data_IF_341048139129
#
_entry.id   IF_341048139129
#
_cell.length_a   1.000
_cell.length_b   1.000
_cell.length_c   1.000
_cell.angle_alpha   90.00
_cell.angle_beta   90.00
_cell.angle_gamma   90.00
#
_symmetry.space_group_name_H-M   'P 1'
#
loop_
_entity.id
_entity.type
_entity.pdbx_description
1 polymer ?
#
# COMPACT_ATOMS: atom_id res chain seq x y z
N UNK A 1 22.42 -1.85 1.68
CA UNK A 1 21.87 -2.84 0.37
C UNK A 1 20.73 -2.36 0.11
N UNK A 2 19.81 -1.51 0.82
CA UNK A 2 18.30 -1.65 0.18
C UNK A 2 18.32 -0.79 -0.82
N UNK A 3 19.01 0.85 -0.52
CA UNK A 3 18.90 2.38 -1.68
C UNK A 3 19.65 1.21 -2.78
N UNK A 4 20.86 0.07 -2.80
CA UNK A 4 20.68 -0.62 -3.99
C UNK A 4 19.79 -1.17 -4.76
N UNK A 5 18.70 -2.21 -4.39
CA UNK A 5 17.47 -2.34 -4.82
C UNK A 5 16.57 -1.77 -5.08
N UNK A 6 16.20 -0.24 -4.02
CA UNK A 6 15.36 0.35 -4.47
C UNK A 6 15.88 1.51 -5.73
N UNK A 7 16.78 1.10 -5.82
CA UNK A 7 17.77 1.92 -7.15
C UNK A 7 17.58 1.21 -8.28
N UNK A 8 17.72 0.19 -8.23
CA UNK A 8 17.00 -0.90 -9.73
C UNK A 8 15.80 -1.17 -9.52
N UNK A 9 14.93 -1.09 -9.16
CA UNK A 9 13.75 -0.95 -8.89
C UNK A 9 12.56 0.24 -9.56
N UNK A 10 13.40 1.43 -9.12
CA UNK A 10 13.51 2.74 -9.37
C UNK A 10 13.74 2.88 -11.37
N UNK A 11 14.83 2.24 -11.41
CA UNK A 11 15.35 2.15 -13.22
C UNK A 11 14.03 1.37 -13.50
N UNK A 12 13.89 0.38 -13.48
CA UNK A 12 13.09 -0.90 -13.84
C UNK A 12 11.74 0.12 -14.35
N UNK A 13 11.13 1.24 -13.28
CA UNK A 13 9.50 1.76 -13.61
C UNK A 13 9.88 3.22 -13.97
N UNK A 14 10.92 3.65 -14.03
CA UNK A 14 11.19 4.78 -15.46
C UNK A 14 11.74 4.07 -16.60
N UNK A 15 12.41 3.23 -16.99
CA UNK A 15 12.31 2.90 -18.05
C UNK A 15 10.79 2.31 -18.59
N UNK A 16 10.07 1.41 -17.72
CA UNK A 16 8.91 1.33 -18.29
C UNK A 16 7.41 2.05 -18.35
N UNK A 17 8.27 3.60 -18.24
CA UNK A 17 7.27 4.63 -18.37
C UNK A 17 5.96 5.20 -17.23
N UNK A 18 6.20 4.66 -16.04
CA UNK A 18 5.48 4.91 -15.47
C UNK A 18 4.90 6.62 -15.09
N UNK A 19 3.52 6.34 -14.88
CA UNK A 19 3.00 7.60 -14.49
C UNK A 19 3.36 8.37 -13.24
N UNK A 20 3.71 7.75 -11.76
CA UNK A 20 4.09 8.31 -10.53
C UNK A 20 4.80 7.02 -10.17
N UNK A 21 6.16 7.46 -9.52
CA UNK A 21 6.73 6.65 -8.47
C UNK A 21 7.31 7.04 -7.27
N UNK A 22 7.01 5.82 -6.45
CA UNK A 22 7.53 5.88 -5.02
C UNK A 22 8.69 5.08 -4.59
N UNK A 23 9.82 5.47 -4.25
CA UNK A 23 11.26 4.97 -3.51
C UNK A 23 10.40 4.86 -2.09
N UNK A 24 10.75 3.26 -2.04
CA UNK A 24 11.04 3.08 -0.38
C UNK A 24 12.55 3.48 0.41
N UNK A 25 12.86 3.92 1.48
CA UNK A 25 13.78 4.37 1.99
C UNK A 25 14.26 3.35 2.72
N UNK A 26 15.78 3.22 2.84
CA UNK A 26 16.69 2.37 3.05
C UNK A 26 16.37 1.75 4.57
N UNK A 27 15.58 1.99 5.31
CA UNK A 27 15.31 1.57 6.88
C UNK A 27 13.71 1.46 7.14
N UNK A 28 13.25 0.71 5.79
CA UNK A 28 11.76 0.88 5.47
C UNK A 28 11.72 -0.89 6.38
N UNK A 29 12.35 -1.59 6.48
CA UNK A 29 12.15 -2.70 7.25
C UNK A 29 12.24 -2.19 9.05
N UNK A 30 12.66 -1.27 9.03
CA UNK A 30 12.57 -0.80 10.89
C UNK A 30 11.76 -0.06 11.69
N UNK A 31 11.78 1.19 10.30
CA UNK A 31 10.91 2.50 11.06
C UNK A 31 10.06 3.21 9.57
N UNK A 32 9.27 3.89 10.13
CA UNK A 32 9.26 4.98 9.14
C UNK A 32 10.18 5.69 8.60
N UNK A 33 10.17 6.35 7.29
CA UNK A 33 11.34 6.88 6.99
C UNK A 33 11.38 8.13 7.61
N UNK A 34 13.02 8.77 8.27
CA UNK A 34 13.54 9.57 8.76
C UNK A 34 13.60 10.97 7.52
N UNK A 35 13.80 11.95 8.02
CA UNK A 35 13.83 13.35 7.22
C UNK A 35 15.37 12.93 6.18
N UNK A 36 16.50 12.14 6.45
CA UNK A 36 17.89 11.51 6.21
C UNK A 36 17.32 10.70 5.14
N UNK A 37 16.17 9.67 5.88
CA UNK A 37 16.37 8.41 4.70
C UNK A 37 15.43 8.61 3.72
N UNK A 38 14.59 9.44 4.29
CA UNK A 38 13.71 10.34 3.15
C UNK A 38 14.25 11.18 2.01
N UNK A 39 15.57 11.86 2.35
CA UNK A 39 16.25 12.78 1.17
C UNK A 39 17.16 11.55 0.17
N UNK A 40 17.19 10.59 0.85
CA UNK A 40 18.36 9.16 0.08
C UNK A 40 17.23 8.58 -0.53
N UNK A 41 16.10 8.39 -0.14
CA UNK A 41 15.04 7.94 -1.07
C UNK A 41 14.67 8.93 -2.54
N UNK A 42 14.35 9.88 -2.00
CA UNK A 42 14.24 10.69 -3.00
C UNK A 42 15.26 10.75 -4.45
N UNK A 43 16.75 11.08 -3.61
CA UNK A 43 17.59 11.29 -4.52
C UNK A 43 17.75 10.23 -5.67
N UNK A 44 17.46 9.05 -5.45
CA UNK A 44 17.24 7.91 -6.32
C UNK A 44 16.59 8.38 -7.63
N UNK A 45 15.03 8.76 -7.14
CA UNK A 45 14.64 9.49 -8.50
C UNK A 45 14.72 10.32 -8.98
N UNK A 46 15.71 11.42 -8.38
CA UNK A 46 16.50 12.49 -9.04
C UNK A 46 18.01 12.06 -10.07
N UNK A 47 18.21 11.12 -9.53
CA UNK A 47 19.61 10.83 -10.05
C UNK A 47 19.42 9.98 -11.04
N UNK A 48 18.31 9.18 -11.13
CA UNK A 48 17.72 8.19 -12.58
C UNK A 48 16.92 9.14 -13.61
N UNK A 49 16.34 10.41 -12.99
CA UNK A 49 15.66 11.31 -13.93
C UNK A 49 16.66 12.42 -14.72
N UNK A 50 17.65 12.95 -13.63
CA UNK A 50 18.62 14.12 -14.48
C UNK A 50 20.30 13.60 -14.69
N UNK A 51 20.66 12.51 -13.82
CA UNK A 51 22.00 11.88 -14.09
C UNK A 51 22.47 10.84 -14.68
N UNK A 52 21.01 9.89 -15.18
CA UNK A 52 21.22 9.06 -15.60
C UNK A 52 20.84 8.93 -17.11
N UNK A 53 22.18 8.93 -18.42
CA UNK A 53 22.09 9.24 -19.54
C UNK A 53 21.25 8.31 -20.39
N UNK A 54 20.69 7.27 -19.64
CA UNK A 54 19.81 6.16 -20.31
C UNK A 54 18.10 6.62 -20.78
N UNK A 55 18.23 7.47 -19.27
CA UNK A 55 16.68 7.90 -19.27
C UNK A 55 16.68 9.45 -19.95
N UNK A 56 17.53 9.31 -20.96
CA UNK A 56 17.45 10.56 -22.25
C UNK A 56 16.47 10.38 -23.42
N UNK A 57 16.36 9.34 -23.05
CA UNK A 57 14.98 8.39 -24.31
C UNK A 57 14.01 7.77 -23.20
N UNK A 58 12.71 8.23 -23.44
CA UNK A 58 11.48 7.71 -22.97
C UNK A 58 10.95 6.24 -23.09
N UNK A 59 11.56 5.51 -24.17
CA UNK A 59 11.37 4.32 -24.60
C UNK A 59 12.45 3.35 -24.74
N UNK A 60 13.05 3.05 -23.84
CA UNK A 60 14.39 2.40 -24.25
C UNK A 60 14.71 1.19 -23.98
N UNK A 61 13.36 0.28 -23.85
CA UNK A 61 13.29 -1.02 -23.62
C UNK A 61 13.17 -1.48 -25.04
N UNK A 62 12.09 -0.47 -25.73
CA UNK A 62 11.38 -0.94 -26.93
C UNK A 62 12.60 -1.99 -28.46
N UNK A 63 12.10 -2.97 -28.55
CA UNK A 63 12.97 -3.49 -29.79
C UNK A 63 13.71 -4.89 -28.97
N UNK A 64 14.25 -4.56 -27.67
CA UNK A 64 14.57 -5.58 -26.67
C UNK A 64 14.30 -7.30 -26.73
N UNK A 65 14.84 -7.80 -27.69
CA UNK A 65 14.57 -9.43 -27.61
C UNK A 65 14.23 -10.04 -26.35
N UNK A 66 14.25 -9.78 -25.43
CA UNK A 66 14.13 -10.11 -23.99
C UNK A 66 12.94 -9.80 -23.12
N UNK A 67 12.59 -8.37 -23.45
CA UNK A 67 11.65 -7.68 -22.99
C UNK A 67 10.70 -7.83 -24.06
N UNK A 68 10.67 -7.63 -25.36
CA UNK A 68 9.08 -8.72 -25.82
C UNK A 68 8.56 -9.73 -26.00
N UNK A 69 9.67 -10.82 -25.56
CA UNK A 69 9.39 -12.29 -25.21
C UNK A 69 8.72 -12.25 -23.70
N UNK A 70 9.35 -10.93 -22.58
CA UNK A 70 8.89 -11.23 -21.33
C UNK A 70 7.71 -10.31 -21.49
N UNK A 71 7.38 -9.32 -22.40
CA UNK A 71 5.89 -8.70 -22.38
C UNK A 71 4.94 -10.34 -22.86
N UNK A 72 5.13 -10.94 -23.80
CA UNK A 72 3.87 -11.96 -24.19
C UNK A 72 3.83 -13.16 -23.40
N UNK A 73 5.29 -13.58 -22.31
CA UNK A 73 4.78 -14.54 -21.69
C UNK A 73 4.29 -13.71 -20.36
N UNK A 74 4.52 -12.77 -20.07
CA UNK A 74 3.33 -12.00 -18.91
C UNK A 74 2.38 -11.93 -19.13
N UNK A 75 1.62 -11.42 -20.49
CA UNK A 75 0.48 -11.51 -21.46
C UNK A 75 -0.06 -12.48 -20.90
N UNK A 76 0.20 -13.41 -21.60
CA UNK A 76 -0.81 -14.92 -21.90
C UNK A 76 -0.70 -15.51 -20.38
N UNK A 77 0.44 -15.25 -19.22
CA UNK A 77 0.27 -15.83 -18.12
C UNK A 77 -1.23 -15.28 -17.19
N UNK A 78 -1.31 -13.47 -17.37
CA UNK A 78 -2.72 -12.74 -16.60
C UNK A 78 -3.74 -12.93 -17.48
N UNK A 79 -3.61 -13.51 -18.82
CA UNK A 79 -5.21 -14.07 -19.34
C UNK A 79 -5.33 -15.48 -18.62
N UNK A 80 -4.50 -16.03 -18.80
CA UNK A 80 -4.51 -17.68 -17.95
C UNK A 80 -5.51 -17.48 -16.68
N UNK A 81 -4.27 -16.27 -16.18
CA UNK A 81 -5.09 -16.24 -14.73
C UNK A 81 -6.88 -15.43 -14.80
N UNK A 82 -7.34 -14.55 -15.62
CA UNK A 82 -8.46 -14.27 -15.70
C UNK A 82 -9.05 -15.51 -15.98
N UNK A 83 -8.85 -16.04 -16.82
CA UNK A 83 -9.62 -17.23 -17.22
C UNK A 83 -10.11 -18.04 -16.17
N UNK A 84 -9.30 -18.56 -15.40
CA UNK A 84 -9.43 -19.14 -13.66
C UNK A 84 -10.06 -18.01 -12.91
N UNK A 85 -10.20 -16.76 -12.98
CA UNK A 85 -11.28 -16.33 -11.94
C UNK A 85 -12.68 -15.99 -12.84
N UNK A 86 -12.82 -16.43 -13.67
CA UNK A 86 -14.40 -16.36 -14.26
C UNK A 86 -14.55 -17.45 -14.47
N UNK A 87 -14.09 -18.79 -14.20
CA UNK A 87 -14.41 -19.99 -13.77
C UNK A 87 -14.93 -20.43 -13.01
N UNK A 88 -14.81 -18.98 -11.83
CA UNK A 88 -14.82 -19.09 -10.00
C UNK A 88 -16.05 -18.08 -9.71
N UNK A 89 -16.82 -17.62 -11.02
CA UNK A 89 -17.72 -16.49 -10.73
C UNK A 89 -17.51 -15.24 -11.26
N UNK A 90 -16.03 -15.26 -11.55
CA UNK A 90 -15.54 -13.55 -11.57
C UNK A 90 -14.90 -13.37 -10.26
N UNK A 91 -14.50 -12.27 -10.01
CA UNK A 91 -13.44 -11.56 -8.82
C UNK A 91 -14.60 -12.07 -7.20
N UNK A 92 -15.58 -12.22 -7.31
CA UNK A 92 -16.19 -11.87 -6.46
C UNK A 92 -16.52 -12.96 -5.74
N UNK A 93 -16.86 -14.24 -7.06
CA UNK A 93 -17.08 -15.30 -6.45
C UNK A 93 -15.81 -16.19 -5.73
N UNK A 94 -14.84 -15.70 -6.53
CA UNK A 94 -13.14 -15.94 -6.37
C UNK A 94 -12.86 -15.84 -4.63
N UNK A 95 -13.54 -14.59 -4.74
CA UNK A 95 -13.19 -13.84 -3.07
C UNK A 95 -13.90 -14.29 -2.09
N UNK A 96 -15.10 -15.07 -2.19
CA UNK A 96 -16.33 -15.92 -1.55
C UNK A 96 -15.64 -17.65 -1.51
N UNK A 97 -14.78 -17.56 -2.65
CA UNK A 97 -14.03 -18.87 -1.73
C UNK A 97 -12.29 -18.79 -1.59
N UNK A 98 -12.33 -17.59 -1.47
CA UNK A 98 -11.20 -17.24 -0.59
C UNK A 98 -10.26 -17.74 -1.56
N UNK A 99 -10.01 -17.67 -3.07
CA UNK A 99 -8.92 -17.79 -4.22
C UNK A 99 -7.72 -17.46 -4.05
N UNK A 100 -8.42 -15.87 -4.37
CA UNK A 100 -6.74 -14.63 -4.54
C UNK A 100 -6.35 -14.87 -2.72
N UNK A 101 -6.73 -15.34 -1.60
CA UNK A 101 -6.26 -15.05 -0.55
C UNK A 101 -5.54 -16.53 -0.26
N UNK A 102 -5.55 -17.15 -0.61
CA UNK A 102 -5.27 -18.90 -0.91
C UNK A 102 -4.03 -18.60 -1.59
N UNK A 103 -3.96 -17.71 -2.97
CA UNK A 103 -3.05 -18.06 -3.87
C UNK A 103 -1.80 -16.74 -3.35
N UNK A 104 -2.17 -16.06 -2.59
CA UNK A 104 -1.00 -15.18 -2.01
C UNK A 104 -0.90 -15.78 -1.02
N UNK A 105 -0.96 -16.57 -0.06
CA UNK A 105 -0.43 -17.26 1.11
C UNK A 105 0.79 -18.31 0.61
N UNK A 106 -0.17 -19.12 -0.57
CA UNK A 106 0.73 -20.07 -0.78
C UNK A 106 2.24 -19.46 -1.45
N UNK A 107 1.89 -18.55 -2.35
CA UNK A 107 3.10 -18.14 -2.86
C UNK A 107 4.05 -17.22 -1.61
N UNK A 108 3.78 -16.59 -0.80
CA UNK A 108 4.15 -16.21 0.06
C UNK A 108 5.22 -17.25 1.12
N UNK A 109 4.27 -18.18 1.31
CA UNK A 109 5.16 -19.32 1.87
C UNK A 109 6.43 -20.02 1.00
N UNK A 110 5.61 -20.43 0.14
CA UNK A 110 7.01 -20.64 -0.86
C UNK A 110 7.85 -19.59 -1.09
N UNK A 111 8.08 -18.29 -0.87
CA UNK A 111 9.24 -17.44 -1.37
C UNK A 111 9.55 -17.65 -0.12
N UNK A 112 9.11 -17.52 1.26
CA UNK A 112 9.80 -17.48 2.44
C UNK A 112 10.62 -19.13 2.67
N UNK A 113 10.13 -20.18 2.30
CA UNK A 113 10.50 -21.62 2.31
C UNK A 113 12.02 -21.23 1.91
N UNK A 114 12.00 -20.43 -0.03
CA UNK A 114 12.65 -20.55 -0.66
C UNK A 114 13.97 -19.30 -0.10
N UNK A 115 13.68 -18.78 0.74
CA UNK A 115 14.34 -17.53 1.71
C UNK A 115 15.42 -18.22 2.61
N UNK A 116 14.12 -19.17 3.51
CA UNK A 116 14.86 -19.69 4.51
C UNK A 116 15.93 -20.93 4.18
N UNK A 117 15.72 -21.64 3.39
CA UNK A 117 16.59 -22.50 3.08
C UNK A 117 17.82 -22.14 2.15
N UNK A 118 18.05 -21.18 1.67
CA UNK A 118 18.91 -20.12 0.69
C UNK A 118 19.03 -20.46 -0.86
N UNK A 119 17.92 -21.30 -1.38
CA UNK A 119 17.86 -21.31 -2.87
C UNK A 119 17.41 -20.66 -3.31
N UNK A 120 16.76 -19.52 -2.61
CA UNK A 120 16.54 -17.69 -3.25
C UNK A 120 17.54 -16.89 -2.76
N UNK A 121 18.50 -16.63 -2.85
CA UNK A 121 19.65 -15.80 -2.89
C UNK A 121 19.48 -14.52 -1.80
N UNK A 122 19.78 -14.07 -1.25
CA UNK A 122 19.64 -12.72 -0.25
C UNK A 122 20.48 -11.92 -0.04
N UNK A 123 21.22 -11.30 -0.81
CA UNK A 123 22.57 -10.58 -0.17
C UNK A 123 22.70 -10.03 1.46
N UNK A 124 23.29 -10.40 2.14
CA UNK A 124 23.16 -9.72 3.70
C UNK A 124 22.04 -10.07 4.65
N UNK A 125 21.64 -11.30 4.04
CA UNK A 125 20.21 -12.15 4.70
C UNK A 125 20.64 -13.50 4.68
N UNK A 126 21.00 -14.63 3.60
CA UNK A 126 20.83 -15.76 3.67
C UNK A 126 22.65 -15.97 2.97
N UNK A 127 23.07 -15.00 1.95
CA UNK A 127 24.40 -15.21 1.74
C UNK A 127 24.99 -13.59 1.69
N UNK A 128 26.21 -13.38 1.69
CA UNK A 128 27.48 -12.55 1.60
C UNK A 128 26.78 -11.72 3.28
N UNK A 129 26.64 -12.51 4.34
CA UNK A 129 26.26 -11.93 5.19
C UNK A 129 27.52 -11.02 6.39
N UNK A 130 27.43 -10.63 6.97
CA UNK A 130 28.56 -9.49 7.69
C UNK A 130 28.65 -10.76 8.50
N UNK A 131 30.86 -10.68 8.71
CA UNK A 131 31.12 -11.67 9.75
C UNK A 131 31.20 -10.89 11.21
N UNK A 132 31.14 -9.48 10.97
CA UNK A 132 30.70 -8.63 12.54
C UNK A 132 29.47 -8.33 12.17
N UNK A 133 28.14 -8.76 12.64
CA UNK A 133 26.69 -8.31 12.98
C UNK A 133 27.13 -6.84 13.49
N UNK A 134 26.62 -5.77 12.73
CA UNK A 134 26.42 -4.54 13.73
C UNK A 134 25.23 -4.30 14.60
N UNK A 135 25.37 -4.14 15.78
CA UNK A 135 24.65 -4.44 16.58
C UNK A 135 22.99 -3.38 16.48
N UNK A 136 21.55 -3.62 15.64
CA UNK A 136 20.39 -2.84 15.39
C UNK A 136 20.46 -1.71 16.25
N UNK A 137 21.11 -1.04 14.98
CA UNK A 137 21.06 0.72 15.28
C UNK A 137 19.53 1.22 16.22
N UNK A 138 19.10 1.21 17.00
CA UNK A 138 17.74 1.74 17.33
C UNK A 138 17.36 3.30 16.81
N UNK A 139 16.91 2.52 15.42
CA UNK A 139 16.46 3.76 14.56
C UNK A 139 15.07 4.39 15.33
N UNK A 140 15.43 5.56 15.46
CA UNK A 140 14.37 6.69 16.15
C UNK A 140 13.12 6.28 15.60
N UNK A 141 12.24 5.16 16.49
CA UNK A 141 10.77 4.88 15.53
C UNK A 141 10.08 6.23 15.60
N UNK A 142 9.77 6.69 14.81
CA UNK A 142 8.66 8.05 14.65
C UNK A 142 7.80 7.67 15.26
N UNK A 143 7.37 7.72 16.74
CA UNK A 143 5.84 7.42 17.30
C UNK A 143 5.51 8.88 17.68
N UNK A 144 4.17 9.28 17.57
CA UNK A 144 3.16 10.30 17.90
C UNK A 144 3.48 10.49 19.78
N UNK A 145 3.83 11.99 19.79
CA UNK A 145 4.03 12.44 21.36
C UNK A 145 2.87 11.97 22.09
N UNK A 146 3.23 12.21 23.43
CA UNK A 146 1.49 12.24 24.01
C UNK A 146 0.99 13.41 24.37
N UNK A 147 1.72 14.48 24.06
CA UNK A 147 0.91 15.81 23.44
C UNK A 147 0.02 15.88 22.28
N UNK A 148 0.62 15.17 21.43
CA UNK A 148 -0.03 15.27 19.62
C UNK A 148 -1.36 14.18 20.13
N UNK A 149 -1.16 13.03 20.72
CA UNK A 149 -2.41 12.38 21.20
C UNK A 149 -3.09 13.33 22.03
N UNK A 150 -2.82 13.81 22.85
CA UNK A 150 -3.54 14.64 24.25
C UNK A 150 -4.14 15.64 23.22
N UNK A 151 -3.47 16.46 22.43
CA UNK A 151 -3.92 17.40 21.46
C UNK A 151 -5.17 16.61 20.72
N UNK A 152 -4.83 16.11 20.20
CA UNK A 152 -6.07 15.01 18.89
C UNK A 152 -7.50 14.81 20.04
N UNK A 153 -7.54 14.19 20.93
CA UNK A 153 -8.42 14.34 21.82
C UNK A 153 -9.21 15.57 22.11
N UNK A 154 -8.96 16.28 22.71
CA UNK A 154 -9.05 17.89 22.82
C UNK A 154 -9.52 18.59 21.90
N UNK A 155 -8.91 18.29 20.32
CA UNK A 155 -9.77 19.13 19.45
C UNK A 155 -10.92 18.10 18.86
N UNK A 156 -10.97 16.47 19.22
CA UNK A 156 -12.14 15.77 18.75
C UNK A 156 -13.35 16.20 19.91
N UNK A 157 -12.82 16.33 20.98
CA UNK A 157 -14.23 17.15 22.22
C UNK A 157 -14.44 18.32 21.66
N UNK A 158 -13.83 19.01 21.66
CA UNK A 158 -14.03 20.24 21.44
C UNK A 158 -15.15 20.40 19.80
N UNK A 159 -14.44 19.80 18.69
CA UNK A 159 -15.62 19.20 17.55
C UNK A 159 -16.98 19.09 18.12
N UNK A 160 -17.27 17.57 19.40
CA UNK A 160 -18.19 17.12 18.82
C UNK A 160 -19.23 18.19 19.92
N UNK A 161 -18.58 18.99 20.88
CA UNK A 161 -19.14 20.02 21.97
C UNK A 161 -19.69 21.43 20.71
N UNK A 162 -18.91 21.41 19.84
CA UNK A 162 -19.82 22.50 18.94
C UNK A 162 -20.43 22.22 18.22
N UNK A 163 -20.70 20.97 17.48
CA UNK A 163 -21.69 20.19 16.96
C UNK A 163 -22.67 19.47 17.21
N UNK A 164 -22.92 19.31 18.76
CA UNK A 164 -23.55 18.62 19.40
C UNK A 164 -25.18 18.19 19.14
N UNK A 165 -25.68 19.53 18.44
CA UNK A 165 -26.97 19.84 18.16
C UNK A 165 -27.25 19.34 17.03
N UNK A 166 -26.28 19.08 16.11
CA UNK A 166 -26.43 19.15 14.20
C UNK A 166 -25.95 17.79 14.19
N UNK A 167 -25.04 16.84 14.58
CA UNK A 167 -24.55 15.38 14.29
C UNK A 167 -25.86 14.96 14.66
N UNK A 168 -26.45 14.57 15.14
CA UNK A 168 -27.87 13.39 15.45
C UNK A 168 -28.32 13.48 13.72
N UNK A 169 -29.16 14.89 13.63
CA UNK A 169 -29.86 14.57 12.43
C UNK A 169 -28.95 14.64 11.53
N UNK A 170 -27.81 15.19 11.43
CA UNK A 170 -26.99 14.89 10.47
C UNK A 170 -26.46 12.98 9.97
N UNK A 171 -26.17 12.55 11.01
CA UNK A 171 -26.21 11.24 11.33
C UNK A 171 -27.40 10.38 10.77
N UNK A 172 -28.74 10.70 11.15
CA UNK A 172 -29.83 10.09 10.80
C UNK A 172 -29.80 10.03 9.47
N UNK A 173 -29.92 11.35 8.67
CA UNK A 173 -30.06 11.59 7.61
C UNK A 173 -29.01 10.77 6.52
N UNK A 174 -28.05 10.87 6.91
CA UNK A 174 -27.06 9.48 6.47
C UNK A 174 -27.23 8.00 6.85
N UNK A 175 -27.82 7.69 7.25
CA UNK A 175 -28.43 6.22 8.16
C UNK A 175 -29.30 5.99 6.74
N UNK A 176 -29.97 7.00 7.06
CA UNK A 176 -31.62 6.79 5.89
C UNK A 176 -31.27 6.65 4.10
N UNK A 177 -30.39 7.78 4.05
CA UNK A 177 -29.61 7.11 2.85
C UNK A 177 -28.80 6.37 1.85
N UNK A 178 -28.35 5.95 2.98
CA UNK A 178 -27.90 4.76 3.09
C UNK A 178 -28.48 2.70 2.87
N UNK A 179 -29.45 3.32 3.64
CA UNK A 179 -30.82 2.26 3.55
C UNK A 179 -31.98 1.98 2.65
N UNK A 180 -32.16 3.57 2.11
CA UNK A 180 -32.84 3.90 0.59
C UNK A 180 -32.43 3.62 -0.48
N UNK A 181 -30.94 3.20 -0.36
CA UNK A 181 -29.85 3.32 -1.75
C UNK A 181 -30.20 4.73 -2.55
N UNK A 182 -30.09 5.45 -1.65
CA UNK A 182 -29.53 7.19 -2.09
C UNK A 182 -27.90 7.17 -2.42
N UNK A 183 -27.83 8.74 -2.89
CA UNK A 183 -26.40 8.73 -2.96
C UNK A 183 -25.62 8.95 -1.77
N UNK A 184 -24.87 8.09 -0.82
CA UNK A 184 -24.54 8.33 0.75
C UNK A 184 -23.04 9.12 0.50
N UNK A 185 -22.58 8.96 -0.64
CA UNK A 185 -21.19 10.02 -0.95
C UNK A 185 -21.92 11.49 -0.90
N UNK A 186 -22.48 11.80 -1.40
CA UNK A 186 -23.59 13.49 -1.28
C UNK A 186 -23.99 13.47 0.09
N UNK A 187 -24.03 12.79 0.74
CA UNK A 187 -24.73 12.54 2.39
C UNK A 187 -23.76 12.95 2.93
N UNK A 188 -22.65 12.31 2.70
CA UNK A 188 -21.17 12.49 3.67
C UNK A 188 -20.66 13.96 3.57
N UNK A 189 -20.51 14.65 2.11
CA UNK A 189 -20.34 16.18 2.21
C UNK A 189 -20.62 16.96 3.26
N UNK A 190 -21.80 16.28 3.71
CA UNK A 190 -22.95 17.29 4.30
C UNK A 190 -22.40 16.84 6.08
N UNK A 191 -22.74 15.69 5.82
CA UNK A 191 -22.28 14.87 7.30
C UNK A 191 -20.87 14.96 7.59
N UNK A 192 -19.51 14.88 7.16
CA UNK A 192 -18.25 15.71 7.54
C UNK A 192 -18.15 16.93 8.35
N UNK A 193 -19.12 17.95 8.06
CA UNK A 193 -18.88 19.31 8.18
C UNK A 193 -19.23 19.40 10.20
N UNK A 194 -20.19 18.16 10.72
CA UNK A 194 -20.69 17.84 11.64
C UNK A 194 -20.62 17.21 12.30
N UNK A 195 -19.75 15.75 11.79
CA UNK A 195 -19.39 14.26 12.09
C UNK A 195 -18.26 14.31 12.57
N UNK A 196 -17.74 13.37 13.32
CA UNK A 196 -16.29 12.94 13.23
C UNK A 196 -16.41 11.76 12.37
N UNK A 197 -14.45 11.15 12.21
CA UNK A 197 -14.97 9.86 11.72
C UNK A 197 -15.75 8.81 12.57
N UNK A 198 -15.16 8.57 13.73
CA UNK A 198 -16.21 7.76 13.98
C UNK A 198 -17.34 7.55 14.53
N UNK A 199 -17.95 8.66 14.33
CA UNK A 199 -19.44 8.35 14.45
C UNK A 199 -19.99 8.17 13.39
N UNK A 200 -19.24 8.95 12.12
CA UNK A 200 -19.89 8.14 10.48
C UNK A 200 -19.42 6.65 10.63
N UNK A 201 -18.56 6.11 11.03
CA UNK A 201 -18.45 4.85 10.70
C UNK A 201 -18.99 4.11 11.43
N UNK A 202 -19.49 4.83 12.77
CA UNK A 202 -20.69 3.70 13.55
C UNK A 202 -22.06 3.55 12.76
N UNK A 203 -22.47 4.81 12.54
CA UNK A 203 -23.62 5.33 12.00
C UNK A 203 -23.87 4.13 10.85
N UNK A 204 -22.76 4.03 9.89
CA UNK A 204 -22.56 2.95 8.88
C UNK A 204 -22.83 1.33 9.47
N UNK A 205 -22.35 0.93 10.53
CA UNK A 205 -21.98 0.24 10.75
C UNK A 205 -23.78 -0.41 11.28
N UNK A 206 -24.33 0.25 12.20
CA UNK A 206 -25.31 0.29 12.89
C UNK A 206 -26.34 -0.51 10.96
N UNK A 207 -26.31 0.26 9.98
CA UNK A 207 -27.22 -0.16 8.77
C UNK A 207 -26.57 -1.14 7.76
N UNK A 208 -25.61 -0.89 7.67
CA UNK A 208 -24.44 -1.64 6.88
C UNK A 208 -23.72 -2.82 7.32
N UNK A 209 -23.73 -3.09 8.60
CA UNK A 209 -23.17 -3.85 9.36
C UNK A 209 -21.43 -3.59 9.12
N UNK A 210 -20.68 -4.65 10.06
CA UNK A 210 -19.24 -4.64 9.64
C UNK A 210 -18.81 -5.81 8.75
N UNK A 211 -17.60 -5.80 8.46
CA UNK A 211 -16.71 -6.64 7.73
C UNK A 211 -16.63 -8.18 8.58
N UNK A 212 -16.92 -9.08 8.02
CA UNK A 212 -16.68 -10.20 8.85
C UNK A 212 -15.41 -10.57 7.96
N UNK A 213 -14.42 -10.94 8.46
CA UNK A 213 -13.25 -11.90 8.01
C UNK A 213 -13.63 -13.14 7.96
N UNK A 214 -13.37 -13.44 6.75
CA UNK A 214 -13.54 -14.30 5.85
C UNK A 214 -12.33 -15.55 6.32
N UNK A 215 -12.34 -16.75 6.90
CA UNK A 215 -11.45 -17.37 6.77
C UNK A 215 -10.63 -17.85 5.84
#
# INVERSE_FOLDING_TARGET
>A
FNDIRTTLQALCAYYDNCNSLHTNAYDEAVTTPTDESVRRALAIQLIVDREWGLASTDNPLQGSYIVEELTDLVEDAVLAEFDRLTERGGVLGAMESGYQRGRIQDESLEYEHRKHDGSLPIIGVTTFVSPDPAPPVPAAVSRATEHEKAAQIERLRAFHDRHRDESPAALAHLREVAMTGGNTFAALLDAVRTCSLGQITEAFFEVGGQYRRSM
#
